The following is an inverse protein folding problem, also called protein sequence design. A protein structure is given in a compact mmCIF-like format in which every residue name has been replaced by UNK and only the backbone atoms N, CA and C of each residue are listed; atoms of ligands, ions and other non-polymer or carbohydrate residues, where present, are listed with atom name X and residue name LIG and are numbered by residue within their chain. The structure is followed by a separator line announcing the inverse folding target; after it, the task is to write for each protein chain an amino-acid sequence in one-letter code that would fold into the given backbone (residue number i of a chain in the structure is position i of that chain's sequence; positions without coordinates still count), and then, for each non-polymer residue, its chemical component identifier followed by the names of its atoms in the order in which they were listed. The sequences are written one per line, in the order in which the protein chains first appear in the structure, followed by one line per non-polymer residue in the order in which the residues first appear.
data_IF_428315206029
#
_entry.id   IF_428315206029
#
_cell.length_a   1.000
_cell.length_b   1.000
_cell.length_c   1.000
_cell.angle_alpha   90.00
_cell.angle_beta   90.00
_cell.angle_gamma   90.00
#
_symmetry.space_group_name_H-M   'P 1'
#
loop_
_entity.id
_entity.type
_entity.pdbx_description
1 polymer ?
#
# COMPACT_ATOMS: atom_id res chain seq x y z
N UNK A 1 -18.00 -8.22 48.56
CA UNK A 1 -16.99 -7.53 48.95
C UNK A 1 -15.95 -8.30 50.41
N UNK A 2 -15.10 -8.06 50.20
CA UNK A 2 -14.29 -9.23 50.96
C UNK A 2 -14.39 -8.65 52.79
N UNK A 3 -14.12 -8.75 53.74
CA UNK A 3 -13.85 -8.22 54.92
C UNK A 3 -12.72 -7.48 55.38
N UNK A 4 -11.81 -7.79 54.70
CA UNK A 4 -10.32 -7.11 54.28
C UNK A 4 -10.55 -5.82 53.52
N UNK A 5 -11.36 -5.96 52.83
CA UNK A 5 -11.86 -4.64 51.84
C UNK A 5 -12.30 -3.37 52.72
N UNK A 6 -13.19 -4.03 53.20
CA UNK A 6 -13.74 -3.13 54.59
C UNK A 6 -13.12 -1.85 55.43
N UNK A 7 -11.93 -2.52 56.23
CA UNK A 7 -11.07 -2.21 56.96
C UNK A 7 -9.59 -1.85 56.78
N UNK A 8 -9.91 -1.37 55.15
CA UNK A 8 -8.65 -1.33 54.66
C UNK A 8 -8.85 0.45 54.96
N UNK A 9 -7.59 0.76 55.82
CA UNK A 9 -7.12 2.09 56.08
C UNK A 9 -5.89 2.74 55.31
N UNK A 10 -5.83 3.39 54.50
CA UNK A 10 -4.70 3.75 53.62
C UNK A 10 -3.57 4.20 54.27
N UNK A 11 -2.29 3.52 54.61
CA UNK A 11 -1.48 3.95 54.98
C UNK A 11 -0.87 5.38 54.63
N UNK A 12 -0.82 6.24 55.91
CA UNK A 12 -0.26 7.61 55.89
C UNK A 12 0.95 7.47 54.43
N UNK A 13 0.76 8.45 53.63
CA UNK A 13 2.00 8.39 52.98
C UNK A 13 2.97 8.94 53.41
N UNK A 14 4.29 8.28 53.62
CA UNK A 14 5.35 8.38 54.35
C UNK A 14 6.06 9.75 53.26
N UNK A 15 5.99 11.15 53.66
CA UNK A 15 6.46 12.17 53.16
C UNK A 15 8.13 11.91 52.57
N UNK A 16 8.51 11.11 53.11
CA UNK A 16 10.74 10.89 52.42
C UNK A 16 10.32 10.09 51.50
N UNK A 17 9.31 8.83 51.32
CA UNK A 17 8.70 7.77 50.23
C UNK A 17 8.45 9.31 49.27
N UNK A 18 7.63 10.23 49.69
CA UNK A 18 7.05 10.95 48.95
C UNK A 18 7.92 11.77 47.71
N UNK A 19 8.57 12.73 48.76
CA UNK A 19 10.10 13.34 47.87
C UNK A 19 10.99 12.56 47.11
N UNK A 20 11.74 11.35 47.40
CA UNK A 20 12.40 10.11 46.75
C UNK A 20 11.48 9.65 45.73
N UNK A 21 10.09 9.26 45.58
CA UNK A 21 9.25 9.35 44.35
C UNK A 21 9.40 10.77 43.31
N UNK A 22 8.94 11.80 43.98
CA UNK A 22 8.65 13.14 43.00
C UNK A 22 10.63 13.10 42.35
N UNK A 23 11.23 12.94 43.06
CA UNK A 23 13.08 13.23 42.85
C UNK A 23 13.43 12.65 41.45
N UNK A 24 12.92 11.13 41.48
CA UNK A 24 13.47 10.00 40.70
C UNK A 24 12.42 10.47 39.46
N UNK A 25 10.81 10.83 39.41
CA UNK A 25 10.44 10.82 38.43
C UNK A 25 10.51 11.99 37.31
N UNK A 26 11.31 13.39 38.58
CA UNK A 26 11.89 14.67 37.55
C UNK A 26 13.00 14.15 37.16
N UNK A 27 13.94 12.91 37.70
CA UNK A 27 15.08 13.01 36.68
C UNK A 27 14.68 11.85 35.51
N UNK A 28 13.13 10.92 35.35
CA UNK A 28 12.73 10.12 34.35
C UNK A 28 12.47 11.52 33.43
N UNK A 29 11.66 12.37 33.53
CA UNK A 29 11.87 13.31 32.74
C UNK A 29 12.77 14.41 32.26
N UNK A 30 13.59 14.63 33.06
CA UNK A 30 15.26 14.96 32.24
C UNK A 30 15.34 13.89 31.06
N UNK A 31 15.91 12.61 31.88
CA UNK A 31 15.75 11.92 30.37
C UNK A 31 15.22 11.67 29.10
N UNK A 32 13.93 11.48 29.25
CA UNK A 32 13.12 11.88 28.65
C UNK A 32 12.78 13.08 27.67
N UNK A 33 13.13 13.95 28.19
CA UNK A 33 13.30 15.23 27.70
C UNK A 33 14.31 15.13 26.36
N UNK A 34 15.28 15.07 27.30
CA UNK A 34 17.06 15.12 27.06
C UNK A 34 17.55 13.75 25.23
N UNK A 35 16.45 12.44 26.00
CA UNK A 35 16.86 11.52 24.89
C UNK A 35 15.01 10.56 24.83
N UNK A 36 14.19 11.13 24.15
CA UNK A 36 13.33 10.51 24.17
C UNK A 36 13.10 8.87 23.84
N UNK A 37 13.78 8.59 23.22
CA UNK A 37 14.33 7.56 22.60
C UNK A 37 14.71 6.23 23.58
N UNK A 38 14.95 6.72 24.86
CA UNK A 38 15.17 5.43 25.68
C UNK A 38 14.25 5.26 26.59
N UNK A 39 14.12 3.76 26.61
CA UNK A 39 13.18 2.71 27.20
C UNK A 39 13.55 2.33 28.49
N UNK A 40 12.48 1.82 29.42
CA UNK A 40 12.80 1.38 31.00
C UNK A 40 13.79 1.52 31.28
N UNK A 41 14.53 0.00 30.21
CA UNK A 41 15.86 -0.22 30.99
C UNK A 41 16.96 0.52 30.98
N UNK A 42 16.79 1.45 29.80
CA UNK A 42 18.08 2.50 29.35
C UNK A 42 17.88 3.34 30.84
N UNK A 43 16.89 4.05 30.64
CA UNK A 43 16.55 4.94 31.76
C UNK A 43 17.23 4.42 33.41
N UNK A 44 16.25 3.54 33.91
CA UNK A 44 16.86 2.49 34.79
C UNK A 44 18.42 2.39 35.14
N UNK A 45 19.16 1.94 33.99
CA UNK A 45 20.84 2.10 33.88
C UNK A 45 21.55 3.45 34.03
N UNK A 46 20.38 4.83 33.76
CA UNK A 46 21.04 6.22 33.95
C UNK A 46 20.84 6.52 35.29
N UNK A 47 19.86 6.01 35.33
CA UNK A 47 19.30 6.37 36.99
C UNK A 47 20.40 5.63 37.82
N UNK A 48 20.75 4.81 37.76
CA UNK A 48 21.74 3.67 38.85
C UNK A 48 23.47 4.46 38.81
N UNK A 49 23.27 4.61 37.54
CA UNK A 49 25.04 5.47 37.14
C UNK A 49 25.03 6.88 38.06
N UNK A 50 23.80 7.71 38.01
CA UNK A 50 23.44 8.65 39.31
C UNK A 50 23.22 8.22 40.65
N UNK A 51 23.63 7.35 41.04
CA UNK A 51 22.86 6.99 42.14
C UNK A 51 21.98 6.28 42.77
N UNK A 52 20.97 6.33 42.07
CA UNK A 52 19.48 5.95 42.66
C UNK A 52 19.67 4.45 42.48
N UNK A 53 18.98 3.69 43.89
CA UNK A 53 18.64 2.31 43.96
C UNK A 53 17.85 2.81 43.68
N UNK A 54 17.36 1.96 41.91
CA UNK A 54 15.77 1.69 41.12
C UNK A 54 16.07 0.34 40.19
N UNK A 55 15.14 -0.24 39.99
CA UNK A 55 14.76 -1.31 39.31
C UNK A 55 14.06 -0.97 37.89
N UNK A 56 14.23 -1.40 36.86
CA UNK A 56 13.06 -2.08 35.96
C UNK A 56 11.81 -1.80 36.12
N UNK A 57 11.46 -2.14 36.69
CA UNK A 57 9.85 -2.35 37.15
C UNK A 57 9.09 -0.97 38.05
N UNK A 58 10.07 -0.05 39.13
CA UNK A 58 9.82 0.88 39.32
C UNK A 58 9.82 1.83 38.37
N UNK A 59 11.18 2.15 37.69
CA UNK A 59 11.07 3.51 36.11
C UNK A 59 9.69 3.07 35.25
N UNK A 60 9.19 1.57 35.45
CA UNK A 60 8.03 1.53 34.25
C UNK A 60 7.20 2.09 35.21
N UNK A 61 6.66 1.74 36.22
CA UNK A 61 5.58 2.07 36.84
C UNK A 61 5.15 3.71 36.75
N UNK A 62 6.47 4.45 37.27
CA UNK A 62 6.38 6.16 37.12
C UNK A 62 6.38 6.37 35.72
N UNK A 63 7.43 5.92 34.34
CA UNK A 63 6.63 6.59 33.00
C UNK A 63 5.35 6.12 33.10
N UNK A 64 4.77 5.36 33.44
CA UNK A 64 3.20 5.07 33.16
C UNK A 64 2.51 6.06 33.93
N UNK A 65 2.86 6.57 35.06
CA UNK A 65 2.23 7.33 35.87
C UNK A 65 2.31 8.77 34.86
N UNK A 66 3.38 8.95 34.76
CA UNK A 66 3.52 10.09 33.93
C UNK A 66 3.05 10.40 32.35
N UNK A 67 2.51 8.95 32.20
CA UNK A 67 1.98 8.80 31.21
C UNK A 67 3.07 9.39 29.84
N UNK A 68 4.33 8.87 30.19
CA UNK A 68 5.48 9.00 29.28
C UNK A 68 6.19 7.78 28.35
N UNK A 69 5.97 7.52 27.00
CA UNK A 69 6.53 6.36 26.39
C UNK A 69 7.91 6.68 25.99
N UNK A 70 8.83 5.61 25.26
CA UNK A 70 10.26 6.09 24.45
C UNK A 70 9.54 6.36 23.42
N UNK A 71 10.30 6.62 22.50
CA UNK A 71 9.78 7.06 21.20
C UNK A 71 10.42 5.91 20.35
N UNK A 72 10.01 5.28 19.81
CA UNK A 72 10.06 3.82 19.08
C UNK A 72 9.99 3.98 17.78
N UNK A 73 10.55 3.19 16.48
CA UNK A 73 9.95 2.87 15.58
C UNK A 73 8.82 2.21 15.59
N UNK A 74 7.37 2.98 15.36
CA UNK A 74 6.19 1.51 15.05
C UNK A 74 6.77 0.39 14.42
N UNK A 75 5.66 -0.51 14.66
CA UNK A 75 5.82 -1.71 13.96
C UNK A 75 5.52 -1.70 12.29
N UNK A 76 5.76 -2.16 11.53
CA UNK A 76 6.00 -1.86 10.07
C UNK A 76 4.47 -2.32 9.84
N UNK A 77 3.27 -1.33 9.37
CA UNK A 77 1.89 -1.90 8.95
C UNK A 77 2.16 -2.71 7.88
N UNK A 78 3.14 -2.47 6.61
CA UNK A 78 3.04 -2.94 5.77
C UNK A 78 3.66 -4.19 5.52
N UNK A 79 3.66 -4.92 7.15
CA UNK A 79 3.87 -6.41 7.37
C UNK A 79 2.43 -7.17 6.75
N UNK A 80 2.43 -8.14 5.33
CA UNK A 80 1.47 -8.53 4.85
C UNK A 80 1.06 -9.50 6.04
N UNK A 81 -0.70 -9.56 6.70
CA UNK A 81 -0.86 -10.79 7.08
C UNK A 81 -1.23 -12.09 6.26
N UNK A 82 -0.30 -12.84 6.76
CA UNK A 82 0.00 -13.87 5.12
C UNK A 82 -0.64 -14.93 5.91
N UNK A 83 -1.89 -15.26 6.56
CA UNK A 83 -2.50 -16.35 6.40
C UNK A 83 -4.00 -16.09 5.79
N UNK A 84 -4.68 -15.50 5.32
CA UNK A 84 -6.00 -15.28 5.13
C UNK A 84 -6.17 -14.50 3.64
N UNK A 85 -5.67 -13.78 3.08
CA UNK A 85 -5.28 -12.92 2.08
C UNK A 85 -4.71 -13.61 0.29
N UNK A 86 -4.04 -14.69 0.38
CA UNK A 86 -3.63 -15.07 -0.73
C UNK A 86 -4.43 -15.54 -1.84
N UNK A 87 -4.91 -15.32 -2.55
CA UNK A 87 -5.61 -15.87 -4.16
C UNK A 87 -4.66 -16.29 -4.53
N UNK A 88 -4.77 -17.99 -5.47
CA UNK A 88 -4.23 -18.71 -6.40
C UNK A 88 -4.07 -18.17 -7.38
N UNK A 89 -2.40 -18.28 -7.85
CA UNK A 89 -2.33 -17.99 -9.34
C UNK A 89 -2.82 -18.85 -10.25
N UNK A 90 -3.51 -18.22 -11.06
CA UNK A 90 -4.88 -18.93 -12.03
C UNK A 90 -3.81 -18.53 -13.75
N UNK A 91 -2.84 -18.05 -13.70
CA UNK A 91 -2.33 -17.83 -15.52
C UNK A 91 -1.21 -18.93 -15.49
N UNK A 92 -0.80 -20.15 -14.59
CA UNK A 92 0.13 -20.72 -14.95
C UNK A 92 -0.12 -21.43 -16.61
N UNK A 93 1.18 -21.51 -17.43
CA UNK A 93 0.69 -22.08 -18.61
C UNK A 93 -0.29 -21.64 -19.29
N UNK A 94 -0.66 -20.69 -18.98
CA UNK A 94 -1.99 -19.91 -19.89
C UNK A 94 -1.54 -19.53 -20.99
N UNK A 95 -2.44 -19.94 -21.92
CA UNK A 95 -2.20 -18.93 -22.89
C UNK A 95 -3.42 -17.73 -23.78
N UNK A 96 -3.61 -17.03 -23.44
CA UNK A 96 -4.55 -15.62 -23.73
C UNK A 96 -4.40 -15.23 -25.41
N UNK A 97 -5.78 -15.45 -25.58
CA UNK A 97 -6.41 -16.01 -26.84
C UNK A 97 -6.98 -14.83 -27.64
N UNK A 98 -7.99 -13.95 -26.87
CA UNK A 98 -9.04 -13.26 -26.75
C UNK A 98 -9.10 -11.66 -25.65
N UNK A 99 -9.64 -11.17 -26.60
CA UNK A 99 -10.25 -9.92 -25.27
C UNK A 99 -10.37 -9.97 -24.34
N UNK A 100 -10.10 -8.92 -22.75
CA UNK A 100 -10.92 -9.16 -21.88
C UNK A 100 -10.71 -10.77 -21.00
N UNK A 101 -10.09 -11.79 -21.41
CA UNK A 101 -9.37 -13.09 -21.33
C UNK A 101 -8.71 -12.82 -19.47
N UNK A 102 -7.89 -12.04 -19.75
CA UNK A 102 -6.86 -11.85 -18.52
C UNK A 102 -6.36 -10.19 -18.71
N UNK A 103 -6.65 -9.53 -17.57
CA UNK A 103 -6.30 -8.23 -17.47
C UNK A 103 -5.41 -8.46 -16.11
N UNK A 104 -4.32 -7.58 -16.25
CA UNK A 104 -3.24 -7.24 -14.81
C UNK A 104 -3.74 -5.31 -14.57
N UNK A 105 -3.50 -5.32 -13.52
CA UNK A 105 -3.45 -4.22 -12.39
C UNK A 105 -2.23 -4.16 -11.42
N UNK A 106 -2.01 -2.95 -11.78
CA UNK A 106 -0.80 -2.61 -10.99
C UNK A 106 -0.38 -0.72 -10.60
N UNK A 107 0.54 -0.75 -9.63
CA UNK A 107 0.67 0.67 -9.38
C UNK A 107 1.57 1.29 -9.41
N UNK A 108 2.14 2.66 -9.95
CA UNK A 108 3.16 3.26 -9.90
C UNK A 108 3.59 4.60 -9.59
N UNK A 109 4.10 4.75 -8.65
CA UNK A 109 4.55 6.47 -8.36
C UNK A 109 5.22 6.94 -9.39
N UNK A 110 4.82 8.37 -9.30
CA UNK A 110 5.09 9.48 -10.19
C UNK A 110 5.85 10.62 -8.94
N UNK A 111 7.35 10.80 -9.55
CA UNK A 111 7.62 11.96 -8.40
C UNK A 111 7.14 13.34 -9.26
N UNK A 112 6.55 14.00 -8.36
CA UNK A 112 6.47 15.37 -8.68
C UNK A 112 7.47 16.22 -8.22
N UNK A 113 7.53 17.72 -8.68
CA UNK A 113 7.80 18.92 -7.85
C UNK A 113 7.79 18.55 -6.02
N UNK A 114 6.38 18.82 -6.05
CA UNK A 114 6.07 18.56 -4.41
C UNK A 114 5.37 17.25 -4.72
N UNK A 115 6.10 16.35 -3.72
CA UNK A 115 5.31 15.35 -3.18
C UNK A 115 5.36 13.59 -4.73
N UNK A 116 4.53 13.15 -4.37
CA UNK A 116 4.04 12.09 -5.61
C UNK A 116 2.45 11.94 -5.48
N UNK A 117 2.38 11.44 -7.19
CA UNK A 117 1.03 10.58 -7.39
C UNK A 117 1.09 9.23 -8.12
N UNK A 118 0.64 8.58 -7.54
CA UNK A 118 0.23 7.46 -7.86
C UNK A 118 -1.15 7.32 -9.20
N UNK A 119 0.07 6.54 -10.29
CA UNK A 119 -1.04 5.64 -11.43
C UNK A 119 -1.15 4.24 -10.97
N UNK A 120 -2.51 4.20 -10.92
CA UNK A 120 -3.10 3.09 -11.11
C UNK A 120 -3.41 2.59 -12.38
N UNK A 121 -3.19 1.58 -13.43
CA UNK A 121 -3.50 1.03 -14.81
C UNK A 121 -4.15 -0.20 -15.26
N UNK A 122 -4.88 -0.80 -15.64
CA UNK A 122 -5.18 -1.86 -16.09
C UNK A 122 -4.90 -1.72 -17.81
N UNK A 123 -4.37 -3.31 -17.96
CA UNK A 123 -4.02 -3.70 -19.23
C UNK A 123 -4.67 -4.89 -19.61
N UNK A 124 -5.22 -4.83 -20.93
CA UNK A 124 -5.57 -6.37 -21.07
C UNK A 124 -4.69 -6.99 -21.97
N UNK A 125 -4.31 -8.56 -21.50
CA UNK A 125 -3.14 -9.16 -21.92
C UNK A 125 -2.88 -9.51 -23.62
N UNK A 126 -4.14 -9.58 -24.06
CA UNK A 126 -4.11 -10.26 -25.27
C UNK A 126 -3.70 -8.77 -26.41
N UNK A 127 -4.19 -8.04 -26.66
CA UNK A 127 -4.27 -6.60 -26.86
C UNK A 127 -3.59 -5.38 -26.75
N UNK A 128 -2.43 -5.78 -25.16
CA UNK A 128 -1.32 -4.70 -24.57
C UNK A 128 -2.48 -3.30 -24.54
N UNK A 129 -4.06 -3.62 -24.90
CA UNK A 129 -4.72 -2.09 -24.51
C UNK A 129 -4.85 -1.52 -23.42
N UNK A 130 -4.40 -0.25 -23.17
CA UNK A 130 -4.76 0.18 -21.32
C UNK A 130 -6.11 0.46 -21.37
N UNK A 131 -7.23 -0.49 -20.68
CA UNK A 131 -8.62 -0.60 -20.44
C UNK A 131 -8.52 0.58 -19.26
N UNK A 132 -8.51 0.74 -18.58
CA UNK A 132 -8.59 1.97 -17.80
C UNK A 132 -7.45 2.27 -16.53
N UNK A 133 -7.71 3.37 -15.58
CA UNK A 133 -6.65 4.08 -15.30
C UNK A 133 -6.99 5.13 -14.25
N UNK A 134 -6.38 5.45 -13.49
CA UNK A 134 -6.43 6.58 -12.54
C UNK A 134 -5.39 7.49 -11.78
N UNK A 135 -5.41 8.45 -11.65
CA UNK A 135 -4.24 9.00 -11.25
C UNK A 135 -4.43 9.86 -9.78
N UNK A 136 -4.46 9.36 -8.66
CA UNK A 136 -4.41 9.97 -7.19
C UNK A 136 -2.68 10.40 -6.60
N UNK A 137 -3.29 11.49 -5.40
CA UNK A 137 -2.40 11.67 -4.81
C UNK A 137 -2.06 11.07 -3.33
N UNK A 138 -3.11 9.96 -3.33
CA UNK A 138 -3.09 8.63 -2.40
C UNK A 138 -3.05 7.29 -2.59
N UNK A 139 -2.62 6.80 -1.56
CA UNK A 139 -1.65 4.78 -2.20
C UNK A 139 -3.41 4.53 -1.30
N UNK A 140 -4.77 4.54 -1.35
CA UNK A 140 -5.65 4.05 -1.20
C UNK A 140 -6.17 2.59 -2.04
N UNK A 141 -7.06 2.72 -1.44
CA UNK A 141 -8.16 1.43 -2.44
C UNK A 141 -8.83 2.00 -3.28
N UNK A 142 -9.39 3.14 -2.61
CA UNK A 142 -10.44 4.04 -3.98
C UNK A 142 -9.89 3.85 -5.43
N UNK A 143 -8.58 4.34 -5.50
CA UNK A 143 -8.31 4.68 -6.81
C UNK A 143 -8.13 3.56 -7.65
N UNK A 144 -8.00 2.53 -6.84
CA UNK A 144 -7.68 1.15 -7.71
C UNK A 144 -9.13 0.56 -7.59
N UNK A 145 -10.30 1.09 -7.25
CA UNK A 145 -11.65 0.51 -7.57
C UNK A 145 -12.21 1.27 -8.25
N UNK A 146 -11.69 2.71 -8.71
CA UNK A 146 -12.33 3.51 -9.94
C UNK A 146 -11.57 3.11 -11.41
N UNK A 147 -9.98 2.92 -11.30
CA UNK A 147 -9.75 2.19 -12.51
C UNK A 147 -10.22 0.93 -13.03
N UNK A 148 -10.84 0.16 -11.70
CA UNK A 148 -11.50 -1.14 -12.37
C UNK A 148 -13.00 -0.81 -13.09
N UNK A 149 -13.76 0.13 -12.00
CA UNK A 149 -14.65 0.64 -12.55
C UNK A 149 -14.93 0.86 -14.05
N UNK A 150 -13.77 2.30 -14.24
CA UNK A 150 -13.39 2.72 -15.56
C UNK A 150 -13.50 1.51 -16.98
N UNK A 151 -12.29 0.58 -16.55
CA UNK A 151 -12.09 -0.56 -16.94
C UNK A 151 -13.18 -1.40 -18.00
N UNK A 152 -14.38 -1.66 -16.96
CA UNK A 152 -15.19 -2.65 -17.12
C UNK A 152 -16.25 -1.77 -17.83
N UNK A 153 -16.40 -0.60 -17.76
CA UNK A 153 -17.74 0.49 -18.24
C UNK A 153 -17.19 0.65 -19.79
N UNK A 154 -15.59 1.17 -19.69
CA UNK A 154 -15.57 1.26 -21.35
C UNK A 154 -15.29 0.21 -22.49
N UNK A 155 -14.67 -1.16 -21.72
CA UNK A 155 -14.32 -2.32 -22.04
C UNK A 155 -14.80 -3.85 -21.83
N UNK A 156 -16.06 -3.72 -20.83
CA UNK A 156 -16.47 -5.02 -20.84
C UNK A 156 -16.08 -5.26 -19.36
N UNK A 157 -16.29 -6.67 -19.19
CA UNK A 157 -16.33 -7.74 -17.96
C UNK A 157 -14.78 -8.81 -18.61
N UNK A 158 -13.53 -7.89 -17.48
CA UNK A 158 -12.78 -9.48 -18.14
C UNK A 158 -13.30 -11.29 -17.27
N UNK A 159 -12.17 -11.84 -17.76
CA UNK A 159 -12.65 -13.37 -16.92
C UNK A 159 -11.44 -13.46 -15.73
N UNK A 160 -10.58 -12.95 -15.49
CA UNK A 160 -9.28 -12.98 -15.11
C UNK A 160 -9.09 -11.39 -14.31
N UNK A 161 -8.47 -10.54 -13.26
CA UNK A 161 -8.02 -9.87 -12.96
C UNK A 161 -6.48 -10.27 -12.28
N UNK A 162 -5.56 -9.67 -12.85
CA UNK A 162 -4.07 -10.51 -12.09
C UNK A 162 -3.39 -9.14 -11.19
N UNK A 163 -3.07 -9.30 -9.98
CA UNK A 163 -2.51 -8.38 -9.37
C UNK A 163 -1.02 -8.75 -8.56
N UNK A 164 -0.60 -7.95 -7.96
CA UNK A 164 0.74 -8.05 -7.48
C UNK A 164 -0.04 -8.63 -5.47
N UNK A 165 0.55 -8.49 -4.91
CA UNK A 165 0.08 -8.82 -3.53
C UNK A 165 -0.39 -7.66 -2.66
N UNK A 166 0.02 -6.40 -2.80
CA UNK A 166 -0.42 -5.13 -2.44
C UNK A 166 -1.47 -5.29 -1.39
N UNK A 167 -1.54 -4.52 -0.37
CA UNK A 167 -2.54 -4.35 0.30
C UNK A 167 -3.96 -3.60 0.28
N UNK A 168 -3.69 -2.91 -1.17
CA UNK A 168 -4.84 -2.37 -2.11
C UNK A 168 -5.59 -3.66 -2.88
N UNK A 169 -4.94 -4.78 -3.04
CA UNK A 169 -5.28 -5.76 -4.05
C UNK A 169 -5.92 -6.90 -2.87
N UNK A 170 -5.57 -7.10 -1.87
CA UNK A 170 -5.71 -7.90 -0.90
C UNK A 170 -7.20 -7.23 0.14
N UNK A 171 -7.42 -5.76 0.11
CA UNK A 171 -8.51 -5.29 0.85
C UNK A 171 -9.72 -5.83 0.33
N UNK A 172 -10.81 -5.89 1.51
CA UNK A 172 -11.90 -6.21 1.29
C UNK A 172 -12.90 -5.82 0.24
N UNK A 173 -12.62 -4.55 0.23
CA UNK A 173 -13.84 -3.70 -0.52
C UNK A 173 -13.07 -4.39 -2.29
N UNK A 174 -12.07 -4.08 -2.75
CA UNK A 174 -11.29 -4.61 -3.87
C UNK A 174 -11.87 -6.17 -4.04
N UNK A 175 -12.23 -6.92 -3.36
CA UNK A 175 -12.59 -8.88 -3.38
C UNK A 175 -13.83 -8.36 -3.51
N UNK A 176 -14.92 -7.43 -3.05
CA UNK A 176 -15.82 -7.40 -3.05
C UNK A 176 -16.51 -6.94 -4.70
N UNK A 177 -15.72 -6.10 -4.64
CA UNK A 177 -16.09 -5.51 -6.40
C UNK A 177 -16.14 -6.31 -7.37
N UNK A 178 -14.78 -7.03 -6.85
CA UNK A 178 -14.35 -8.42 -8.21
C UNK A 178 -15.43 -9.56 -8.14
N UNK A 179 -16.22 -10.08 -6.93
CA UNK A 179 -17.06 -10.73 -6.57
C UNK A 179 -18.56 -10.06 -7.34
N UNK A 180 -19.04 -8.84 -7.20
CA UNK A 180 -19.57 -8.03 -7.49
C UNK A 180 -19.95 -8.25 -9.17
N UNK A 181 -18.81 -8.04 -9.74
CA UNK A 181 -18.63 -8.30 -11.15
C UNK A 181 -18.21 -9.92 -11.78
N UNK A 182 -18.32 -10.62 -11.22
CA UNK A 182 -18.14 -12.07 -11.44
C UNK A 182 -16.50 -11.73 -12.11
N UNK A 183 -15.58 -11.17 -11.66
CA UNK A 183 -14.14 -11.45 -11.93
C UNK A 183 -13.49 -12.04 -11.00
N UNK A 184 -12.53 -13.34 -11.92
CA UNK A 184 -11.81 -14.08 -11.15
C UNK A 184 -10.67 -13.31 -10.28
N UNK A 185 -10.49 -13.32 -9.23
CA UNK A 185 -8.91 -12.49 -8.92
C UNK A 185 -7.52 -13.38 -8.94
N UNK A 186 -6.47 -13.09 -9.74
CA UNK A 186 -5.06 -14.21 -9.51
C UNK A 186 -4.27 -12.67 -8.88
N UNK A 187 -3.35 -13.75 -8.03
CA UNK A 187 -2.45 -13.14 -7.47
C UNK A 187 -0.97 -13.73 -7.90
N UNK A 188 0.15 -12.72 -8.22
CA UNK A 188 1.44 -13.00 -8.78
C UNK A 188 2.03 -14.03 -6.98
N UNK A 189 2.39 -15.29 -7.72
CA UNK A 189 3.19 -15.40 -6.60
C UNK A 189 4.12 -14.98 -5.70
N UNK A 190 4.92 -15.21 -4.36
CA UNK A 190 6.16 -15.47 -4.08
C UNK A 190 7.35 -15.26 -5.13
N UNK A 191 7.98 -14.50 -5.74
CA UNK A 191 9.36 -14.31 -6.37
C UNK A 191 8.77 -14.65 -7.85
N UNK A 192 7.85 -14.59 -8.44
CA UNK A 192 7.41 -14.56 -10.11
C UNK A 192 7.44 -13.33 -10.57
N UNK A 193 9.11 -12.62 -10.68
CA UNK A 193 8.69 -11.19 -11.80
C UNK A 193 8.31 -11.63 -12.84
N UNK A 194 7.90 -12.47 -13.84
CA UNK A 194 7.68 -12.87 -14.65
C UNK A 194 5.56 -12.63 -14.61
N UNK A 195 5.48 -12.39 -14.19
CA UNK A 195 3.32 -12.99 -14.10
C UNK A 195 3.10 -11.38 -14.40
N UNK A 196 3.67 -10.28 -13.60
CA UNK A 196 3.23 -9.18 -14.03
C UNK A 196 3.83 -7.96 -15.33
N UNK A 197 5.08 -8.83 -15.94
CA UNK A 197 5.84 -8.33 -17.02
C UNK A 197 5.06 -7.54 -17.71
N UNK A 198 3.75 -7.02 -18.28
CA UNK A 198 2.98 -6.67 -19.25
C UNK A 198 2.88 -5.20 -18.99
N UNK A 199 2.22 -4.96 -17.83
CA UNK A 199 2.01 -3.32 -16.79
C UNK A 199 3.77 -2.80 -16.65
N UNK A 200 4.20 -3.76 -16.08
CA UNK A 200 5.56 -3.35 -15.63
C UNK A 200 6.35 -2.38 -16.72
N UNK A 201 6.40 -2.95 -18.32
CA UNK A 201 7.07 -2.63 -19.48
C UNK A 201 6.16 -1.81 -19.56
N UNK A 202 4.76 -1.03 -19.89
CA UNK A 202 4.27 -0.49 -19.86
C UNK A 202 4.47 0.81 -19.24
N UNK A 203 4.70 0.62 -18.00
CA UNK A 203 5.28 1.55 -17.48
C UNK A 203 6.50 2.36 -17.14
N UNK A 204 7.18 1.34 -17.31
CA UNK A 204 8.62 1.66 -17.54
C UNK A 204 8.49 2.54 -19.25
N UNK A 205 7.91 1.95 -20.03
CA UNK A 205 7.73 3.37 -21.27
C UNK A 205 7.26 4.53 -21.31
N UNK A 206 5.69 4.29 -20.54
CA UNK A 206 5.42 5.43 -19.65
C UNK A 206 6.80 6.80 -19.42
N UNK A 207 7.41 6.19 -18.44
CA UNK A 207 8.25 6.92 -17.72
C UNK A 207 9.49 7.52 -18.29
N UNK A 208 9.90 6.80 -19.24
CA UNK A 208 11.02 6.83 -20.46
C UNK A 208 10.24 8.12 -21.19
N UNK A 209 9.24 7.61 -21.68
CA UNK A 209 8.82 7.96 -23.15
C UNK A 209 7.60 9.52 -22.62
N UNK A 210 7.63 9.80 -21.45
CA UNK A 210 6.39 10.84 -21.28
C UNK A 210 7.17 11.64 -19.60
N UNK A 211 7.51 10.60 -18.90
CA UNK A 211 7.70 11.64 -17.44
C UNK A 211 8.73 12.02 -17.33
N UNK A 212 9.72 11.30 -17.47
CA UNK A 212 11.29 11.70 -17.11
C UNK A 212 12.02 12.74 -18.26
N UNK A 213 10.98 13.11 -19.52
CA UNK A 213 11.48 13.98 -20.22
C UNK A 213 11.23 15.36 -19.93
N UNK A 214 9.73 15.24 -19.31
CA UNK A 214 9.33 16.56 -18.95
C UNK A 214 8.83 16.74 -17.52
N UNK A 215 8.77 17.83 -17.24
CA UNK A 215 8.24 18.24 -15.51
C UNK A 215 6.68 19.26 -15.73
N UNK A 216 6.08 18.52 -14.62
CA UNK A 216 4.88 18.47 -14.25
C UNK A 216 4.49 19.42 -13.19
N UNK A 217 4.18 20.84 -13.12
CA UNK A 217 4.07 21.81 -12.38
C UNK A 217 2.53 21.14 -11.39
N UNK A 218 1.57 20.43 -11.72
CA UNK A 218 0.36 20.49 -11.09
C UNK A 218 -0.36 18.95 -11.50
N UNK A 219 -1.29 18.40 -10.58
CA UNK A 219 -1.57 16.64 -10.87
C UNK A 219 -2.38 16.89 -12.35
N UNK A 220 -2.83 18.50 -12.53
CA UNK A 220 -4.11 18.31 -13.39
C UNK A 220 -3.17 18.23 -14.59
N UNK A 221 -2.14 19.05 -14.81
CA UNK A 221 -1.23 18.69 -16.32
C UNK A 221 -0.55 17.77 -16.12
N UNK A 222 -0.24 16.94 -15.74
CA UNK A 222 0.63 15.58 -15.42
C UNK A 222 -0.56 14.27 -15.75
N UNK A 223 -2.54 14.84 -15.44
CA UNK A 223 -3.20 13.58 -16.00
C UNK A 223 -3.63 14.16 -17.44
N UNK A 224 -3.61 15.40 -17.48
CA UNK A 224 -3.79 15.89 -19.30
C UNK A 224 -2.80 15.29 -20.22
N UNK A 225 -1.62 14.92 -19.46
CA UNK A 225 -0.46 14.61 -20.50
C UNK A 225 -0.41 12.53 -20.73
N UNK A 226 -0.82 12.04 -19.20
CA UNK A 226 -0.88 10.88 -19.05
C UNK A 226 -2.05 9.94 -19.87
N UNK A 227 -2.95 11.22 -19.88
CA UNK A 227 -4.21 10.94 -20.87
C UNK A 227 -4.04 10.65 -22.19
N UNK A 228 -3.26 11.52 -23.17
CA UNK A 228 -2.96 11.90 -23.98
C UNK A 228 -1.49 10.49 -24.75
N UNK A 229 -0.69 10.62 -23.89
CA UNK A 229 0.18 9.27 -24.11
C UNK A 229 -0.64 7.98 -23.83
N UNK A 230 -2.23 7.62 -23.32
CA UNK A 230 -2.50 6.62 -23.01
C UNK A 230 -3.46 6.95 -24.70
N UNK A 231 -4.24 7.32 -25.01
CA UNK A 231 -4.72 8.00 -25.96
C UNK A 231 -3.96 7.57 -27.47
N UNK A 232 -2.69 7.73 -27.79
CA UNK A 232 -1.76 8.04 -28.54
C UNK A 232 -0.78 6.24 -28.37
N UNK A 233 -1.12 5.57 -27.15
CA UNK A 233 -0.47 4.24 -27.07
C UNK A 233 -1.52 3.51 -27.66
N UNK A 234 -2.90 3.64 -26.80
CA UNK A 234 -3.62 2.90 -27.79
C UNK A 234 -4.34 2.80 -29.41
N UNK A 235 -4.06 3.68 -29.50
CA UNK A 235 -4.63 4.13 -30.94
C UNK A 235 -3.39 4.40 -32.37
N UNK A 236 -2.44 5.41 -32.08
CA UNK A 236 -1.37 5.13 -32.91
C UNK A 236 -0.04 4.55 -32.92
N UNK A 237 0.66 4.55 -31.49
CA UNK A 237 1.15 3.34 -31.10
C UNK A 237 1.57 2.49 -31.89
N UNK A 238 2.20 1.51 -32.89
CA UNK A 238 2.52 0.07 -33.72
C UNK A 238 3.17 -0.27 -32.71
N UNK A 239 3.09 -1.92 -32.25
CA UNK A 239 3.62 -2.45 -31.76
C UNK A 239 4.42 -3.63 -32.33
N UNK A 240 5.48 -4.39 -31.86
CA UNK A 240 6.04 -5.46 -32.52
C UNK A 240 5.41 -6.72 -32.37
N UNK A 241 5.18 -6.53 -30.91
CA UNK A 241 4.34 -7.89 -30.26
C UNK A 241 3.30 -7.53 -31.14
N UNK A 242 2.96 -7.27 -31.56
CA UNK A 242 1.07 -7.29 -32.41
C UNK A 242 1.38 -6.92 -33.69
N UNK A 243 2.48 -7.45 -34.54
CA UNK A 243 2.49 -7.30 -35.80
C UNK A 243 2.59 -5.74 -36.29
N UNK A 244 3.01 -4.65 -35.28
CA UNK A 244 3.31 -3.73 -35.76
C UNK A 244 1.68 -2.79 -35.87
N UNK A 245 0.86 -3.63 -35.24
CA UNK A 245 -0.64 -2.80 -35.54
C UNK A 245 -1.20 -2.12 -34.11
N UNK A 246 -1.86 -1.50 -33.63
CA UNK A 246 -2.09 -1.01 -32.73
C UNK A 246 -3.36 -1.48 -31.61
N UNK A 247 -2.83 -1.44 -30.06
CA UNK A 247 -3.38 -1.80 -29.23
C UNK A 247 -4.86 -2.08 -29.44
N UNK A 248 -5.36 -0.79 -30.01
CA UNK A 248 -7.06 -0.94 -30.18
C UNK A 248 -7.66 -1.61 -31.29
N UNK A 249 -6.84 -1.38 -32.52
CA UNK A 249 -7.18 -2.26 -33.49
C UNK A 249 -7.11 -3.90 -33.49
N UNK A 250 -6.21 -4.52 -32.78
CA UNK A 250 -6.26 -6.33 -31.82
C UNK A 250 -7.03 -6.11 -31.49
N UNK A 251 -7.33 -5.22 -30.38
CA UNK A 251 -8.80 -5.25 -29.48
C UNK A 251 -10.07 -5.15 -30.35
N UNK A 252 -10.55 -4.43 -31.21
CA UNK A 252 -11.53 -4.19 -31.76
C UNK A 252 -11.65 -5.45 -32.89
N UNK A 253 -10.73 -5.72 -33.48
CA UNK A 253 -11.01 -6.85 -34.92
C UNK A 253 -10.95 -8.68 -34.31
N UNK A 254 -10.91 -8.46 -32.68
CA UNK A 254 -11.50 -10.05 -32.17
C UNK A 254 -12.62 -9.90 -32.40
N UNK A 255 -13.47 -8.53 -31.52
CA UNK A 255 -14.93 -8.57 -31.74
C UNK A 255 -15.48 -8.64 -32.77
N UNK A 256 -14.97 -8.25 -33.94
CA UNK A 256 -15.37 -7.91 -35.43
C UNK A 256 -15.55 -9.87 -36.14
N UNK A 257 -14.42 -10.39 -35.64
CA UNK A 257 -14.91 -12.00 -35.74
C UNK A 257 -15.28 -13.03 -35.37
N UNK A 258 -15.33 -12.38 -34.14
CA UNK A 258 -16.49 -13.31 -33.17
C UNK A 258 -17.80 -13.32 -33.35
N UNK A 259 -18.54 -12.05 -33.77
CA UNK A 259 -19.75 -11.68 -34.58
C UNK A 259 -20.60 -12.58 -35.48
N UNK A 260 -19.12 -13.24 -36.17
CA UNK A 260 -19.96 -14.43 -37.90
C UNK A 260 -19.71 -15.41 -37.49
N UNK A 261 -20.39 -16.13 -36.07
CA UNK A 261 -20.47 -17.50 -35.91
C UNK A 261 -21.40 -17.66 -35.67
#
# INVERSE_FOLDING_TARGET
MTRSTVYYEPKSEDEEALRRKETIMGRIDYWHTTMPFLGTRKIAAQLRGEGYAVGRKLVRSYMQEMGIHAVYPKPNLSKRNFKESIVPYLLRNKKVSFPNQVWSIDITYIKMYHGHMYLTAVIDWFSRKIVGWTLSDTLDTRPVLEAVQSAVENCGIPAILNSDQGSQFTSEEYRRLLRELHIRQSMDGKSRWADNIMIERWFRSLKTELIYINEYRSPKELRTAIRGYIDDYNTLRPHEALDYTTPEQVYKASFAAGGAA
#
